data_IF_457710970153
#
_entry.id   IF_457710970153
#
_cell.length_a   1.000
_cell.length_b   1.000
_cell.length_c   1.000
_cell.angle_alpha   90.00
_cell.angle_beta   90.00
_cell.angle_gamma   90.00
#
_symmetry.space_group_name_H-M   'P 1'
#
loop_
_entity.id
_entity.type
_entity.pdbx_description
1 polymer ?
#
# COMPACT_ATOMS: atom_id res chain seq x y z
N UNK A 1 -49.37 -50.75 -35.67
CA UNK A 1 -50.35 -50.22 -35.92
C UNK A 1 -51.40 -49.22 -35.70
N UNK A 2 -50.83 -47.84 -35.98
CA UNK A 2 -52.09 -46.89 -36.05
C UNK A 2 -51.35 -45.80 -37.04
N UNK A 3 -51.82 -45.60 -37.50
CA UNK A 3 -51.71 -44.60 -38.79
C UNK A 3 -51.65 -43.01 -38.88
N UNK A 4 -51.01 -42.20 -39.34
CA UNK A 4 -52.03 -40.89 -40.49
C UNK A 4 -52.61 -40.03 -39.16
N UNK A 5 -52.50 -38.62 -39.35
CA UNK A 5 -52.19 -37.82 -41.20
C UNK A 5 -51.67 -36.45 -39.98
N UNK A 6 -50.87 -35.88 -41.47
CA UNK A 6 -50.64 -34.53 -42.13
C UNK A 6 -52.02 -33.12 -41.09
N UNK A 7 -50.98 -32.37 -41.66
CA UNK A 7 -51.76 -31.40 -42.05
C UNK A 7 -50.53 -29.70 -42.00
N UNK A 8 -50.13 -29.00 -42.99
CA UNK A 8 -49.83 -27.63 -42.98
C UNK A 8 -51.10 -26.85 -44.04
N UNK A 9 -51.32 -26.01 -43.59
CA UNK A 9 -50.88 -24.70 -44.35
C UNK A 9 -50.76 -23.04 -43.34
N UNK A 10 -49.57 -22.53 -43.67
CA UNK A 10 -49.53 -21.43 -44.06
C UNK A 10 -50.71 -20.64 -43.69
N UNK A 11 -50.13 -19.13 -42.60
CA UNK A 11 -50.32 -17.94 -43.26
C UNK A 11 -49.44 -16.74 -42.45
N UNK A 12 -48.55 -16.45 -43.12
CA UNK A 12 -47.42 -14.80 -43.42
C UNK A 12 -47.78 -14.24 -41.97
N UNK A 13 -47.63 -13.32 -41.15
CA UNK A 13 -46.91 -12.16 -40.64
C UNK A 13 -45.57 -11.55 -40.56
N UNK A 14 -45.19 -10.71 -40.99
CA UNK A 14 -44.29 -9.73 -40.58
C UNK A 14 -42.79 -10.02 -39.84
N UNK A 15 -41.43 -9.95 -40.48
CA UNK A 15 -40.52 -9.20 -40.08
C UNK A 15 -40.41 -9.29 -38.48
N UNK A 16 -39.47 -8.73 -37.99
CA UNK A 16 -38.64 -8.25 -37.57
C UNK A 16 -37.35 -8.29 -36.36
N UNK A 17 -36.77 -8.25 -36.68
CA UNK A 17 -35.25 -7.77 -35.64
C UNK A 17 -34.26 -9.27 -35.47
N UNK A 18 -33.02 -9.18 -36.54
CA UNK A 18 -32.17 -9.79 -36.12
C UNK A 18 -31.75 -9.26 -34.67
N UNK A 19 -31.62 -9.74 -33.49
CA UNK A 19 -31.03 -9.37 -32.24
C UNK A 19 -29.79 -10.14 -32.34
N UNK A 20 -28.31 -9.36 -32.34
CA UNK A 20 -26.89 -10.02 -32.05
C UNK A 20 -26.80 -10.36 -30.34
N UNK A 21 -26.93 -11.67 -30.22
CA UNK A 21 -26.97 -12.40 -29.26
C UNK A 21 -25.83 -11.69 -28.22
N UNK A 22 -26.20 -11.15 -27.42
CA UNK A 22 -25.14 -10.36 -26.72
C UNK A 22 -24.34 -11.74 -25.44
N UNK A 23 -23.63 -12.12 -26.02
CA UNK A 23 -22.73 -13.17 -25.05
C UNK A 23 -22.23 -12.33 -24.19
N UNK A 24 -23.13 -12.41 -22.93
CA UNK A 24 -22.74 -12.03 -21.68
C UNK A 24 -21.66 -12.62 -21.24
N UNK A 25 -20.52 -11.52 -21.44
CA UNK A 25 -19.59 -12.18 -20.65
C UNK A 25 -19.22 -11.67 -19.49
N UNK A 26 -19.52 -12.89 -18.34
CA UNK A 26 -19.78 -13.27 -16.77
C UNK A 26 -18.38 -12.07 -16.71
N UNK A 27 -18.01 -11.22 -16.81
CA UNK A 27 -16.86 -10.53 -16.28
C UNK A 27 -16.72 -10.77 -14.59
N UNK A 28 -16.42 -11.86 -13.94
CA UNK A 28 -16.08 -12.38 -13.17
C UNK A 28 -15.57 -10.59 -12.41
N UNK A 29 -16.46 -9.74 -11.74
CA UNK A 29 -15.93 -8.44 -10.78
C UNK A 29 -14.86 -9.27 -9.45
N UNK A 30 -14.07 -9.30 -10.54
CA UNK A 30 -12.67 -9.49 -9.13
C UNK A 30 -13.06 -8.80 -8.12
N UNK A 31 -13.45 -9.31 -7.06
CA UNK A 31 -14.43 -8.21 -5.51
C UNK A 31 -12.94 -7.25 -5.37
N UNK A 32 -13.28 -6.29 -5.07
CA UNK A 32 -12.26 -5.39 -4.24
C UNK A 32 -12.02 -5.87 -3.64
N UNK A 33 -10.90 -6.71 -3.63
CA UNK A 33 -10.19 -7.03 -2.47
C UNK A 33 -10.26 -5.67 -1.60
N UNK A 34 -10.67 -5.59 -0.35
CA UNK A 34 -10.22 -4.76 0.78
C UNK A 34 -9.63 -5.47 1.15
N UNK A 35 -7.87 -5.04 0.81
CA UNK A 35 -6.98 -5.06 1.55
C UNK A 35 -7.24 -4.04 3.24
N UNK A 36 -7.57 -4.69 4.00
CA UNK A 36 -7.51 -4.23 5.37
C UNK A 36 -7.05 -2.65 5.52
N UNK A 37 -6.00 -2.35 4.66
CA UNK A 37 -4.57 -1.55 4.94
C UNK A 37 -4.91 -0.26 3.77
N UNK A 38 -5.65 -0.58 2.61
CA UNK A 38 -5.88 0.43 1.81
C UNK A 38 -6.52 1.86 2.31
N UNK A 39 -5.58 2.77 2.70
CA UNK A 39 -5.62 4.15 3.32
C UNK A 39 -5.42 4.04 4.67
N UNK A 40 -5.46 3.03 4.91
CA UNK A 40 -4.81 3.27 7.01
C UNK A 40 -3.68 3.29 6.84
N UNK A 41 -2.99 4.69 7.74
CA UNK A 41 -0.99 4.87 7.71
C UNK A 41 -0.80 3.12 8.00
N UNK A 42 -0.15 2.60 7.39
CA UNK A 42 0.18 0.77 7.48
C UNK A 42 0.99 1.22 8.54
N UNK A 43 0.00 0.16 9.83
CA UNK A 43 0.82 0.64 10.92
C UNK A 43 2.15 0.16 10.82
N UNK A 44 2.62 0.89 11.64
CA UNK A 44 4.18 1.10 11.75
C UNK A 44 4.89 -0.60 12.69
N UNK A 45 4.75 -1.48 12.05
CA UNK A 45 4.78 -2.60 12.49
C UNK A 45 6.39 -3.05 12.24
N UNK A 46 7.15 -2.47 11.76
CA UNK A 46 8.48 -2.40 11.35
C UNK A 46 9.67 -1.38 12.31
N UNK A 47 8.66 -0.27 12.86
CA UNK A 47 9.69 0.23 13.29
C UNK A 47 9.67 -0.10 15.03
N UNK A 48 11.28 0.57 15.54
CA UNK A 48 11.22 0.34 16.80
C UNK A 48 10.58 1.35 17.98
N UNK A 49 10.75 1.19 19.08
CA UNK A 49 10.00 2.16 19.75
C UNK A 49 10.89 3.81 19.39
N UNK A 50 12.07 3.27 19.34
CA UNK A 50 12.99 4.56 19.12
C UNK A 50 12.08 5.00 17.43
N UNK A 51 12.40 4.23 16.72
CA UNK A 51 11.55 4.87 15.31
C UNK A 51 10.50 5.55 15.56
N UNK A 52 9.67 4.75 15.92
CA UNK A 52 8.16 5.50 16.40
C UNK A 52 8.06 6.85 16.87
N UNK A 53 9.05 6.91 18.16
CA UNK A 53 9.49 8.25 18.78
C UNK A 53 9.64 9.66 17.94
N UNK A 54 10.82 9.29 16.81
CA UNK A 54 11.66 9.79 16.18
C UNK A 54 10.32 10.05 14.83
N UNK A 55 9.61 9.32 14.48
CA UNK A 55 8.76 9.62 13.17
C UNK A 55 7.84 10.63 13.75
N UNK A 56 7.37 10.37 15.47
CA UNK A 56 6.29 11.22 16.01
C UNK A 56 7.15 12.52 15.83
N UNK A 57 8.31 12.55 16.05
CA UNK A 57 8.81 14.30 16.19
C UNK A 57 9.21 14.69 15.04
N UNK A 58 9.12 14.23 13.78
CA UNK A 58 9.03 14.69 12.53
C UNK A 58 7.59 14.65 11.82
N UNK A 59 6.53 14.32 12.35
CA UNK A 59 5.89 14.63 11.64
C UNK A 59 5.00 15.79 12.54
N UNK A 60 5.56 15.75 13.49
CA UNK A 60 4.29 17.76 14.05
C UNK A 60 5.12 18.12 13.07
N UNK A 61 3.82 19.45 12.99
CA UNK A 61 3.75 20.48 12.15
C UNK A 61 5.33 21.57 12.87
N UNK A 62 5.04 21.69 13.86
CA UNK A 62 6.19 22.64 14.72
C UNK A 62 7.78 22.07 14.06
N UNK A 63 8.01 21.23 13.86
CA UNK A 63 9.34 20.23 14.03
C UNK A 63 10.56 21.07 13.02
N UNK A 64 11.22 21.51 13.97
CA UNK A 64 12.52 22.42 13.22
C UNK A 64 13.67 21.26 12.90
N UNK A 65 13.68 21.90 11.32
CA UNK A 65 15.00 21.15 10.58
C UNK A 65 16.15 21.23 11.77
N UNK A 66 16.50 22.19 11.68
CA UNK A 66 17.85 22.54 13.03
C UNK A 66 17.99 21.06 13.64
N UNK A 67 17.55 20.71 13.65
CA UNK A 67 17.26 19.68 14.98
C UNK A 67 17.28 18.00 14.34
N UNK A 68 17.30 17.97 12.93
CA UNK A 68 16.98 16.73 12.50
C UNK A 68 18.27 15.92 12.67
N UNK A 69 19.86 16.32 12.48
CA UNK A 69 20.66 15.88 12.63
C UNK A 69 20.86 14.88 13.92
N UNK A 70 20.58 15.74 15.22
CA UNK A 70 20.46 15.22 16.31
C UNK A 70 19.30 14.15 16.53
N UNK A 71 18.62 14.33 16.50
CA UNK A 71 17.14 13.07 16.11
C UNK A 71 17.92 11.69 15.39
N UNK A 72 18.19 12.21 14.17
CA UNK A 72 18.83 10.89 13.71
C UNK A 72 20.15 10.74 14.16
N UNK A 73 21.07 11.01 14.99
CA UNK A 73 21.64 10.48 15.53
C UNK A 73 21.17 9.73 17.25
N UNK A 74 20.10 10.30 17.28
CA UNK A 74 19.98 9.11 18.50
C UNK A 74 19.17 8.42 18.36
N UNK A 75 18.66 8.24 16.82
CA UNK A 75 18.80 6.62 16.06
C UNK A 75 19.75 5.94 16.13
N UNK A 76 20.64 5.98 15.82
CA UNK A 76 21.67 5.44 15.54
C UNK A 76 22.65 5.04 17.32
N UNK A 77 23.08 6.00 17.88
CA UNK A 77 23.20 5.52 19.10
C UNK A 77 22.39 5.01 20.25
N UNK A 78 21.05 4.74 19.94
CA UNK A 78 20.11 3.62 20.66
C UNK A 78 20.81 2.36 20.61
N UNK A 79 21.61 1.74 19.70
CA UNK A 79 21.82 0.29 19.58
C UNK A 79 22.99 -0.09 20.56
N UNK A 80 23.56 0.45 21.83
CA UNK A 80 25.29 0.43 22.33
C UNK A 80 24.86 -0.37 23.22
N UNK A 81 23.56 -0.35 24.10
CA UNK A 81 23.45 -0.70 25.53
C UNK A 81 22.22 -1.66 25.34
N UNK A 82 21.79 -2.13 24.79
CA UNK A 82 20.88 -3.26 25.04
C UNK A 82 20.55 -4.64 24.66
N UNK A 83 21.35 -4.84 23.25
CA UNK A 83 21.66 -6.20 22.01
C UNK A 83 22.67 -6.50 21.95
N UNK A 84 23.16 -7.15 22.08
CA UNK A 84 24.59 -8.17 22.64
C UNK A 84 25.33 -8.64 20.94
N UNK A 85 24.69 -8.20 20.21
CA UNK A 85 25.06 -8.14 18.37
C UNK A 85 25.27 -6.84 18.16
N UNK A 86 26.10 -6.19 17.56
CA UNK A 86 26.30 -5.07 16.52
C UNK A 86 25.83 -5.15 14.94
N UNK A 87 25.44 -6.53 14.43
CA UNK A 87 24.35 -6.64 13.49
C UNK A 87 23.08 -6.46 13.35
N UNK A 88 22.62 -7.17 14.66
CA UNK A 88 21.03 -6.81 14.68
C UNK A 88 20.76 -5.69 14.91
N UNK A 89 21.57 -4.85 15.73
CA UNK A 89 21.43 -3.36 15.92
C UNK A 89 21.33 -2.49 14.74
N UNK A 90 22.60 -2.50 13.86
CA UNK A 90 22.94 -2.17 12.36
C UNK A 90 20.98 -2.63 11.01
N UNK A 91 20.83 -4.08 11.79
CA UNK A 91 19.42 -3.78 10.82
C UNK A 91 18.26 -3.48 11.64
N UNK A 92 18.21 -3.16 12.59
CA UNK A 92 16.82 -2.46 13.33
C UNK A 92 17.08 -1.38 12.97
N UNK A 93 18.09 -0.17 13.00
CA UNK A 93 18.43 0.80 12.24
C UNK A 93 18.42 1.26 10.67
N UNK A 94 18.35 0.29 10.07
CA UNK A 94 17.98 0.19 8.68
C UNK A 94 16.78 0.15 8.41
N UNK A 95 15.97 -0.99 9.29
CA UNK A 95 14.20 -0.92 9.26
C UNK A 95 13.99 0.50 10.19
N UNK A 96 14.16 0.82 11.14
CA UNK A 96 13.78 2.03 11.41
C UNK A 96 13.40 3.15 10.52
N UNK A 97 15.19 3.78 9.94
CA UNK A 97 15.16 4.70 8.90
C UNK A 97 14.19 4.41 6.99
N UNK A 98 13.74 3.17 7.02
CA UNK A 98 13.45 2.99 6.15
C UNK A 98 11.83 3.07 6.28
N UNK A 99 11.42 2.54 7.10
CA UNK A 99 10.18 2.84 7.61
C UNK A 99 9.61 4.10 8.33
N UNK A 100 10.83 5.70 8.47
CA UNK A 100 10.69 6.90 8.69
C UNK A 100 9.95 7.40 7.20
N UNK A 101 11.22 7.02 6.52
CA UNK A 101 11.40 7.61 4.90
C UNK A 101 10.49 7.31 4.31
N UNK A 102 9.55 6.04 4.60
CA UNK A 102 7.68 5.82 3.77
C UNK A 102 7.06 6.21 4.56
N UNK A 103 7.28 6.53 5.52
CA UNK A 103 5.94 7.32 6.86
C UNK A 103 5.96 8.62 6.17
N UNK A 104 7.40 9.23 6.04
CA UNK A 104 6.98 10.63 5.76
C UNK A 104 6.80 10.91 4.50
N UNK A 105 6.61 10.16 3.28
CA UNK A 105 5.80 10.02 2.11
C UNK A 105 4.11 10.08 2.18
N UNK A 106 3.80 9.05 3.01
CA UNK A 106 3.02 9.01 3.52
C UNK A 106 2.49 10.37 4.12
N UNK A 107 2.90 10.87 5.12
CA UNK A 107 2.62 12.24 5.69
C UNK A 107 3.01 13.90 4.51
N UNK A 108 3.15 13.14 2.79
CA UNK A 108 3.64 14.66 1.93
C UNK A 108 4.65 15.40 2.76
N UNK A 109 5.23 15.16 3.63
CA UNK A 109 6.72 15.37 4.29
C UNK A 109 7.89 14.74 3.38
N UNK A 110 7.65 14.86 1.62
CA UNK A 110 8.94 14.30 0.99
C UNK A 110 9.86 15.16 0.65
N UNK A 111 9.97 16.66 1.33
CA UNK A 111 11.52 17.22 1.73
C UNK A 111 12.03 16.58 2.79
N UNK A 112 11.40 16.54 3.91
CA UNK A 112 12.26 15.93 4.67
C UNK A 112 12.24 14.39 4.69
N UNK A 113 11.38 13.43 4.08
CA UNK A 113 12.21 12.36 3.81
C UNK A 113 13.36 12.12 2.71
N UNK A 114 13.64 13.35 1.95
CA UNK A 114 14.97 13.50 0.85
C UNK A 114 16.02 13.77 2.09
N UNK A 115 15.86 14.74 2.79
CA UNK A 115 16.75 14.94 3.72
C UNK A 115 17.53 13.93 4.76
N UNK A 116 16.48 13.06 5.44
CA UNK A 116 16.82 11.85 6.34
C UNK A 116 17.75 10.88 5.40
N UNK A 117 17.32 11.15 3.96
CA UNK A 117 17.64 9.77 3.35
C UNK A 117 19.27 10.16 3.00
N UNK A 118 19.19 11.69 2.30
CA UNK A 118 20.88 12.76 1.85
C UNK A 118 21.88 12.37 3.22
N UNK A 119 20.82 12.69 4.54
CA UNK A 119 21.62 12.54 5.73
C UNK A 119 22.34 11.39 6.14
N UNK A 120 22.11 10.25 5.45
CA UNK A 120 22.10 8.94 5.83
C UNK A 120 23.22 8.51 4.50
N UNK A 121 23.43 8.70 3.66
CA UNK A 121 23.72 8.93 2.27
C UNK A 121 25.64 9.48 2.63
N UNK A 122 25.34 10.82 3.59
CA UNK A 122 26.64 11.38 3.53
C UNK A 122 27.73 10.76 4.70
N UNK A 123 26.84 9.80 5.55
CA UNK A 123 26.95 9.60 6.41
C UNK A 123 28.08 8.04 6.51
#
# INVERSE_FOLDING_TARGET
MISSTNAKPTSTSVETQNSPSFIHRTRRRIGKHRNPDKGKPGSHHRLSPQGEFILQSLIDPQFNIEKLDEILLNLCNSCDEEMGSLELSIETICFDVLGIIKALGYYKKCDLALKVFEWIRNR
#
